data_IF_717155055466
#
_entry.id   IF_717155055466
#
_cell.length_a   1.000
_cell.length_b   1.000
_cell.length_c   1.000
_cell.angle_alpha   90.00
_cell.angle_beta   90.00
_cell.angle_gamma   90.00
#
_symmetry.space_group_name_H-M   'P 1'
#
loop_
_entity.id
_entity.type
_entity.pdbx_description
1 polymer ?
#
# COMPACT_ATOMS: atom_id res chain seq x y z
N UNK A 1 -11.17 -13.38 11.26
CA UNK A 1 -10.08 -13.84 10.38
C UNK A 1 -9.86 -12.57 9.56
N UNK A 2 -8.30 -11.91 10.56
CA UNK A 2 -7.34 -11.18 9.97
C UNK A 2 -7.00 -11.64 8.65
N UNK A 3 -7.41 -10.26 8.06
CA UNK A 3 -6.99 -9.97 6.71
C UNK A 3 -5.62 -9.31 6.67
N UNK A 4 -4.62 -10.36 6.32
CA UNK A 4 -3.36 -9.82 6.31
C UNK A 4 -3.06 -9.11 4.65
N UNK A 5 -2.72 -8.14 4.77
CA UNK A 5 -2.55 -7.06 3.92
C UNK A 5 -1.53 -7.63 3.12
N UNK A 6 -1.10 -7.85 1.39
CA UNK A 6 -0.23 -8.37 1.02
C UNK A 6 0.19 -7.28 -0.35
N UNK A 7 1.26 -7.58 -0.94
CA UNK A 7 1.60 -6.53 -1.85
C UNK A 7 0.73 -6.69 -3.35
N UNK A 8 0.29 -7.91 -3.46
CA UNK A 8 -0.48 -7.94 -5.04
C UNK A 8 -2.05 -7.30 -4.21
N UNK A 9 -2.06 -7.03 -2.91
CA UNK A 9 -3.62 -6.18 -3.09
C UNK A 9 -3.25 -4.47 -3.95
N UNK A 10 -4.73 -4.07 -4.60
CA UNK A 10 -4.34 -3.10 -5.19
C UNK A 10 -4.37 -1.70 -4.17
N UNK A 11 -4.18 -0.60 -4.35
CA UNK A 11 -4.46 0.38 -3.30
C UNK A 11 -6.01 0.63 -3.24
N UNK A 12 -6.64 0.61 -4.20
CA UNK A 12 -8.08 0.80 -4.05
C UNK A 12 -8.35 -0.04 -2.81
N UNK A 13 -8.57 -1.57 -2.99
CA UNK A 13 -8.39 -2.77 -2.21
C UNK A 13 -8.32 -2.01 -0.35
N UNK A 14 -6.72 -1.56 -0.28
CA UNK A 14 -6.33 -1.21 0.64
C UNK A 14 -6.57 -0.40 1.47
N UNK A 15 -7.46 1.00 1.14
CA UNK A 15 -8.07 1.96 1.34
C UNK A 15 -9.62 1.69 1.59
N UNK A 16 -9.50 0.85 1.14
CA UNK A 16 -11.43 0.54 1.45
C UNK A 16 -11.23 -0.40 2.70
N UNK A 17 -10.30 -1.07 3.03
CA UNK A 17 -10.42 -1.76 4.08
C UNK A 17 -9.77 -1.60 5.34
N UNK A 18 -9.02 -0.22 5.36
CA UNK A 18 -8.37 0.62 6.17
C UNK A 18 -7.97 2.16 5.32
N UNK A 19 -8.89 2.93 5.40
CA UNK A 19 -8.44 4.79 5.24
C UNK A 19 -7.23 4.87 5.73
N UNK A 20 -6.54 4.11 6.95
CA UNK A 20 -5.66 4.69 7.69
C UNK A 20 -4.16 4.54 7.09
N UNK A 21 -4.51 3.51 5.92
CA UNK A 21 -2.86 2.98 5.10
C UNK A 21 -2.85 4.85 4.65
N UNK A 22 -3.69 5.12 4.17
CA UNK A 22 -3.38 6.65 3.43
C UNK A 22 -2.09 7.60 3.85
N UNK A 23 -1.96 7.85 5.39
CA UNK A 23 -0.92 8.59 5.88
C UNK A 23 0.47 7.28 6.06
N UNK A 24 0.48 6.43 6.13
CA UNK A 24 1.63 5.10 5.73
C UNK A 24 1.93 5.41 4.23
N UNK A 25 1.30 5.32 3.64
CA UNK A 25 1.48 5.36 2.13
C UNK A 25 2.10 6.52 1.80
N UNK A 26 1.74 7.90 2.11
CA UNK A 26 2.44 9.13 1.98
C UNK A 26 4.04 9.02 2.40
N UNK A 27 4.34 8.59 3.89
CA UNK A 27 5.41 8.07 4.37
C UNK A 27 6.59 7.77 3.09
N UNK A 28 6.30 6.99 2.14
CA UNK A 28 6.85 6.69 1.31
C UNK A 28 6.69 7.03 -0.15
N UNK A 29 6.52 8.22 0.15
CA UNK A 29 6.42 9.09 -1.29
C UNK A 29 5.19 8.34 -2.23
N UNK A 30 4.07 7.86 -1.62
CA UNK A 30 2.93 7.35 -2.57
C UNK A 30 1.79 8.47 -2.27
N UNK A 31 2.02 9.68 -2.31
CA UNK A 31 0.89 10.86 -1.87
C UNK A 31 -0.44 10.69 -3.12
N UNK A 32 0.13 10.32 -4.08
CA UNK A 32 -0.85 10.31 -5.37
C UNK A 32 -1.95 9.40 -5.46
N UNK A 33 -1.53 8.10 -4.47
CA UNK A 33 -2.71 6.71 -4.55
C UNK A 33 -4.09 7.50 -4.95
N UNK A 34 -4.53 8.72 -4.40
CA UNK A 34 -5.97 9.20 -4.55
C UNK A 34 -7.03 9.57 -6.01
N UNK A 35 -5.47 9.16 -6.56
CA UNK A 35 -5.66 9.71 -8.28
C UNK A 35 -6.66 8.40 -8.89
N UNK A 36 -7.17 8.37 -9.59
CA UNK A 36 -8.31 7.27 -10.50
C UNK A 36 -7.80 6.34 -10.93
N UNK A 37 -6.23 6.66 -11.39
CA UNK A 37 -5.47 5.31 -12.05
C UNK A 37 -4.56 4.31 -10.61
N UNK A 38 -4.14 5.01 -9.54
CA UNK A 38 -3.26 4.60 -9.30
C UNK A 38 -4.49 3.56 -8.00
N UNK A 39 -5.41 3.46 -7.76
CA UNK A 39 -6.04 2.87 -6.99
C UNK A 39 -5.89 1.59 -7.76
N UNK A 40 -5.73 1.07 -8.83
CA UNK A 40 -6.37 -0.12 -9.55
C UNK A 40 -4.90 -0.42 -9.95
N UNK A 41 -3.62 -0.39 -9.46
CA UNK A 41 -2.14 -0.87 -9.23
C UNK A 41 -2.34 -1.26 -8.34
N UNK A 42 -1.65 -2.61 -8.16
CA UNK A 42 -1.17 -3.24 -6.84
C UNK A 42 -0.47 -2.93 -6.03
N UNK A 43 -0.24 -2.51 -4.86
CA UNK A 43 0.81 -2.18 -3.79
C UNK A 43 2.02 -2.40 -4.52
N UNK A 44 2.69 -3.53 -4.89
CA UNK A 44 4.06 -4.08 -5.48
C UNK A 44 4.41 -2.98 -6.84
N UNK A 45 3.15 -3.05 -7.70
CA UNK A 45 3.66 -2.43 -8.93
C UNK A 45 3.75 -0.73 -8.73
N UNK A 46 2.92 0.21 -8.50
CA UNK A 46 3.07 1.31 -7.65
C UNK A 46 4.26 1.97 -6.81
N UNK A 47 4.79 0.90 -6.07
CA UNK A 47 5.97 1.32 -5.63
C UNK A 47 7.11 1.13 -6.52
N UNK A 48 7.28 -0.02 -7.34
CA UNK A 48 8.48 -0.38 -8.21
C UNK A 48 8.33 0.69 -9.35
N UNK A 49 6.98 1.24 -10.00
CA UNK A 49 7.23 2.16 -10.62
C UNK A 49 7.35 3.70 -10.19
N UNK A 50 7.64 3.81 -9.07
CA UNK A 50 8.72 4.60 -7.95
C UNK A 50 9.66 4.15 -8.19
N UNK A 51 10.07 3.04 -8.40
CA UNK A 51 11.81 3.23 -8.29
C UNK A 51 12.07 2.54 -7.38
N UNK A 52 11.27 1.93 -6.57
CA UNK A 52 11.54 1.38 -5.02
C UNK A 52 11.42 -0.46 -5.50
N UNK A 53 12.43 -0.81 -4.45
CA UNK A 53 12.59 -2.06 -4.95
C UNK A 53 12.41 -3.22 -3.55
N UNK A 54 12.17 -4.53 -3.58
CA UNK A 54 11.45 -5.33 -3.15
C UNK A 54 11.83 -5.18 -1.81
N UNK A 55 12.74 -4.72 -1.25
CA UNK A 55 12.75 -4.41 0.23
C UNK A 55 12.27 -3.49 1.20
N UNK A 56 11.74 -2.49 -0.08
CA UNK A 56 10.94 -1.00 0.68
C UNK A 56 9.48 -1.45 0.24
N UNK A 57 9.20 -2.54 -0.78
CA UNK A 57 7.75 -2.85 -0.41
C UNK A 57 7.72 -4.08 0.62
N UNK A 58 8.79 -4.82 0.99
CA UNK A 58 8.28 -5.59 2.28
C UNK A 58 7.76 -4.95 3.55
N UNK A 59 8.96 -3.73 3.53
CA UNK A 59 8.92 -2.87 4.67
C UNK A 59 8.13 -2.27 4.86
N UNK A 60 6.91 -1.70 3.39
CA UNK A 60 5.51 -1.27 3.43
C UNK A 60 4.72 -1.92 4.14
N UNK A 61 4.55 -3.51 3.80
CA UNK A 61 3.73 -4.12 4.15
C UNK A 61 3.69 -4.70 5.19
N UNK A 62 5.11 -4.82 6.10
CA UNK A 62 5.25 -5.30 7.25
C UNK A 62 4.25 -3.65 8.34
N UNK A 63 5.31 -2.62 7.99
CA UNK A 63 4.34 -1.42 8.78
C UNK A 63 2.30 -0.97 8.19
N UNK A 64 2.59 -1.63 7.84
CA UNK A 64 0.50 -1.77 7.07
C UNK A 64 0.51 -2.69 8.19
N UNK A 65 0.59 -3.93 8.01
CA UNK A 65 -0.13 -4.86 8.85
C UNK A 65 0.34 -4.78 10.54
N UNK A 66 1.34 -4.11 10.33
CA UNK A 66 1.37 -3.70 12.34
C UNK A 66 0.66 -3.04 12.37
N UNK A 67 0.21 -1.25 11.74
CA UNK A 67 -0.29 -0.49 12.25
C UNK A 67 -1.90 -0.44 11.73
N UNK A 68 -2.35 -1.18 11.05
CA UNK A 68 -3.46 -1.16 10.28
C UNK A 68 -4.06 -2.23 9.96
N UNK A 69 -3.42 -3.32 9.78
CA UNK A 69 -3.58 -5.37 10.13
C UNK A 69 -4.69 -5.21 11.00
N UNK A 70 -5.90 -5.68 10.46
CA UNK A 70 -7.41 -6.36 11.40
C UNK A 70 -7.02 -8.03 11.31
#
# INVERSE_FOLDING_TARGET
MTQKINKDMTFGELLQISPEAAPILGNYGLHCIGCHLSTSETIEQGMKAHGMDNAAVEKLINELNQKVGA
#
